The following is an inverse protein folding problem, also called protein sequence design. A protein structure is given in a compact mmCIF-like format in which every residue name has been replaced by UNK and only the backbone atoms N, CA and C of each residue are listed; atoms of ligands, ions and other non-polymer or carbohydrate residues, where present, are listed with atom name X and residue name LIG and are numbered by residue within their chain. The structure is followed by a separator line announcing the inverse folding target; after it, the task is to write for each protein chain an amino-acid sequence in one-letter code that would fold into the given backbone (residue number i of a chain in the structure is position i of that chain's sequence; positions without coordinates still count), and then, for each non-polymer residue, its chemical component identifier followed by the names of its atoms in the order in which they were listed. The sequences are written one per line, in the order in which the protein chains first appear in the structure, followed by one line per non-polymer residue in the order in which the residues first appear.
data_IF_879206367583
#
_entry.id   IF_879206367583
#
_cell.length_a   1.000
_cell.length_b   1.000
_cell.length_c   1.000
_cell.angle_alpha   90.00
_cell.angle_beta   90.00
_cell.angle_gamma   90.00
#
_symmetry.space_group_name_H-M   'P 1'
#
loop_
_entity.id
_entity.type
_entity.pdbx_description
1 polymer ?
#
# COMPACT_ATOMS: atom_id res chain seq x y z
N UNK A 1 38.24 -46.19 10.63
CA UNK A 1 38.04 -44.95 9.99
C UNK A 1 37.76 -45.29 8.31
N UNK A 2 36.28 -45.04 8.67
CA UNK A 2 35.80 -44.82 6.87
C UNK A 2 34.72 -44.69 7.39
N UNK A 3 34.30 -42.85 6.92
CA UNK A 3 33.43 -42.32 6.55
C UNK A 3 32.87 -42.65 5.87
N UNK A 4 31.43 -43.30 5.67
CA UNK A 4 30.23 -43.12 5.54
C UNK A 4 29.70 -41.67 5.56
N UNK A 5 29.45 -41.19 3.65
CA UNK A 5 28.60 -40.09 3.69
C UNK A 5 27.38 -40.37 2.76
N UNK A 6 26.32 -41.41 3.03
CA UNK A 6 25.37 -41.12 1.84
C UNK A 6 24.79 -40.09 1.70
N UNK A 7 24.94 -39.08 0.55
CA UNK A 7 24.11 -38.05 0.17
C UNK A 7 22.60 -38.64 0.75
N UNK A 8 22.19 -37.53 2.29
CA UNK A 8 20.60 -37.61 2.41
C UNK A 8 20.42 -36.55 1.15
N UNK A 9 19.82 -37.80 0.20
CA UNK A 9 18.57 -37.12 -0.75
C UNK A 9 17.80 -36.24 0.16
N UNK A 10 17.74 -35.02 -0.19
CA UNK A 10 16.37 -34.23 0.25
C UNK A 10 14.97 -34.59 -0.49
N UNK A 11 14.61 -35.62 0.87
CA UNK A 11 12.84 -36.10 0.10
C UNK A 11 12.35 -34.73 -0.79
N UNK A 12 11.90 -34.99 -1.94
CA UNK A 12 11.30 -34.32 -3.18
C UNK A 12 9.79 -33.68 -2.57
N UNK A 13 9.89 -32.72 -2.16
CA UNK A 13 8.49 -32.10 -1.31
C UNK A 13 8.40 -30.88 -1.46
N UNK A 14 8.99 -30.16 -2.21
CA UNK A 14 8.97 -28.40 -2.44
C UNK A 14 9.56 -27.85 -3.88
N UNK A 15 9.86 -28.62 -4.93
CA UNK A 15 10.16 -27.64 -6.26
C UNK A 15 9.57 -26.41 -6.13
N UNK A 16 10.80 -25.78 -5.02
CA UNK A 16 10.58 -24.02 -5.08
C UNK A 16 9.80 -23.74 -6.71
N UNK A 17 8.62 -23.28 -6.21
CA UNK A 17 7.76 -22.26 -7.96
C UNK A 17 8.40 -21.51 -8.68
N UNK A 18 9.28 -21.87 -9.48
CA UNK A 18 10.19 -21.22 -10.02
C UNK A 18 9.44 -19.33 -10.78
N UNK A 19 8.10 -19.60 -10.37
CA UNK A 19 7.09 -17.98 -10.90
C UNK A 19 7.16 -17.52 -9.10
N UNK A 20 8.04 -17.59 -8.05
CA UNK A 20 7.70 -17.11 -7.13
C UNK A 20 8.84 -15.90 -7.05
N UNK A 21 9.97 -15.98 -7.82
CA UNK A 21 10.81 -15.20 -7.92
C UNK A 21 10.80 -13.74 -8.81
N UNK A 22 9.26 -14.28 -9.33
CA UNK A 22 9.16 -13.05 -10.77
C UNK A 22 8.13 -12.05 -10.06
N UNK A 23 8.80 -10.50 -10.11
CA UNK A 23 7.61 -10.19 -9.58
C UNK A 23 6.53 -9.74 -10.53
N UNK A 24 5.49 -9.34 -10.28
CA UNK A 24 4.46 -9.40 -11.39
C UNK A 24 4.52 -7.85 -11.98
N UNK A 25 4.22 -7.63 -13.21
CA UNK A 25 3.96 -6.03 -13.23
C UNK A 25 2.67 -5.16 -13.11
N UNK A 26 2.84 -4.60 -13.30
CA UNK A 26 1.61 -2.91 -12.70
C UNK A 26 0.50 -3.32 -13.18
N UNK A 27 -0.05 -3.85 -14.34
CA UNK A 27 -0.88 -3.98 -15.07
C UNK A 27 -1.31 -5.48 -14.36
N UNK A 28 -0.54 -6.26 -14.17
CA UNK A 28 -1.06 -7.68 -13.69
C UNK A 28 -1.56 -7.33 -12.29
N UNK A 29 -0.86 -6.31 -11.17
CA UNK A 29 -1.44 -6.26 -10.16
C UNK A 29 -2.96 -6.00 -10.32
N UNK A 30 -2.96 -4.93 -11.02
CA UNK A 30 -4.31 -4.10 -11.48
C UNK A 30 -5.49 -5.10 -11.77
N UNK A 31 -4.92 -5.87 -12.40
CA UNK A 31 -6.09 -6.66 -12.91
C UNK A 31 -6.65 -7.92 -11.83
N UNK A 32 -5.89 -8.14 -10.94
CA UNK A 32 -6.33 -9.06 -9.87
C UNK A 32 -7.17 -8.47 -9.20
N UNK A 33 -8.56 -9.19 -8.50
CA UNK A 33 -9.47 -8.84 -7.78
C UNK A 33 -8.89 -8.96 -6.09
N UNK A 34 -8.79 -7.40 -5.75
CA UNK A 34 -8.81 -7.02 -4.24
C UNK A 34 -9.52 -7.48 -4.07
N UNK A 35 -9.23 -7.52 -1.63
CA UNK A 35 -9.98 -7.49 -0.83
C UNK A 35 -8.79 -5.99 -0.05
N UNK A 36 -9.72 -5.24 0.51
CA UNK A 36 -9.36 -4.16 1.22
C UNK A 36 -9.89 -4.89 2.76
N UNK A 37 -8.78 -4.98 3.70
CA UNK A 37 -9.23 -5.89 4.60
C UNK A 37 -9.43 -4.62 6.16
N UNK A 38 -8.36 -3.70 6.12
CA UNK A 38 -8.41 -2.19 6.78
C UNK A 38 -8.04 -0.93 5.79
N UNK A 39 -8.51 -0.01 6.08
CA UNK A 39 -8.58 1.36 5.60
C UNK A 39 -9.33 2.65 6.65
N UNK A 40 -8.88 3.40 6.50
CA UNK A 40 -9.33 4.38 7.08
C UNK A 40 -10.09 5.65 6.42
N UNK A 41 -11.16 5.70 6.54
CA UNK A 41 -11.96 6.47 5.60
C UNK A 41 -11.64 7.81 5.41
N UNK A 42 -10.90 8.69 6.56
CA UNK A 42 -10.57 9.82 6.77
C UNK A 42 -9.29 10.35 5.50
N UNK A 43 -8.34 8.77 5.88
CA UNK A 43 -7.20 9.19 4.89
C UNK A 43 -7.01 8.69 3.63
N UNK A 44 -8.70 8.55 3.07
CA UNK A 44 -8.56 8.22 1.49
C UNK A 44 -9.45 9.04 0.97
N UNK A 45 -10.31 10.13 1.29
CA UNK A 45 -10.66 11.38 0.60
C UNK A 45 -9.48 12.18 -0.40
N UNK A 46 -10.25 12.53 -1.41
CA UNK A 46 -9.77 13.11 -2.55
C UNK A 46 -9.61 14.36 -1.94
N UNK A 47 -8.49 15.25 -2.16
CA UNK A 47 -8.60 17.03 -1.39
C UNK A 47 -9.29 17.93 -1.93
N UNK A 48 -9.66 17.51 -3.40
CA UNK A 48 -10.20 18.54 -4.01
C UNK A 48 -12.22 18.56 -3.90
N UNK A 49 -12.79 17.02 -3.18
CA UNK A 49 -13.58 17.24 -2.26
C UNK A 49 -13.55 17.92 -1.07
N UNK A 50 -12.51 17.79 -0.34
CA UNK A 50 -12.25 18.50 0.79
C UNK A 50 -12.78 20.04 1.00
N UNK A 51 -12.05 20.70 -0.44
CA UNK A 51 -11.98 21.41 -0.63
C UNK A 51 -13.88 21.95 -1.06
N UNK A 52 -14.36 21.56 -1.81
CA UNK A 52 -15.89 21.79 -2.33
C UNK A 52 -16.88 21.71 -1.32
N UNK A 53 -16.54 20.53 0.16
CA UNK A 53 -17.36 20.66 1.32
C UNK A 53 -16.93 21.65 1.82
N UNK A 54 -15.69 22.34 2.36
CA UNK A 54 -15.26 23.45 3.00
C UNK A 54 -15.81 24.64 2.34
N UNK A 55 -16.36 24.88 1.02
CA UNK A 55 -16.65 25.65 0.60
C UNK A 55 -18.24 25.92 1.23
N UNK A 56 -18.56 24.70 0.98
CA UNK A 56 -20.55 24.23 0.88
C UNK A 56 -20.60 24.95 2.34
N UNK A 57 -20.02 24.90 3.36
CA UNK A 57 -19.77 24.97 4.84
C UNK A 57 -19.56 26.51 5.07
N UNK A 58 -18.83 27.18 4.16
CA UNK A 58 -18.23 28.72 4.74
C UNK A 58 -16.99 28.36 5.69
N UNK A 59 -16.27 26.82 5.34
CA UNK A 59 -15.17 26.97 6.54
C UNK A 59 -13.78 27.22 5.30
N UNK A 60 -13.02 28.21 6.06
CA UNK A 60 -12.01 28.98 5.35
C UNK A 60 -10.78 28.98 6.25
N UNK A 61 -10.34 27.49 7.02
CA UNK A 61 -9.15 27.79 7.40
C UNK A 61 -8.60 26.54 6.98
N UNK A 62 -8.84 26.26 5.42
CA UNK A 62 -8.00 25.75 4.79
C UNK A 62 -6.45 26.17 4.46
N UNK A 63 -5.25 24.67 4.77
CA UNK A 63 -4.43 25.83 4.29
C UNK A 63 -3.64 25.80 2.59
N UNK A 64 -4.90 25.86 2.02
CA UNK A 64 -4.73 25.81 0.57
C UNK A 64 -5.85 25.87 0.05
N UNK A 65 -6.19 26.12 -1.46
CA UNK A 65 -7.19 25.70 -1.78
C UNK A 65 -6.94 25.04 -3.48
N UNK A 66 -5.79 24.90 -3.74
CA UNK A 66 -5.69 23.97 -4.51
C UNK A 66 -5.30 22.34 -4.20
N UNK A 67 -5.62 21.68 -5.09
CA UNK A 67 -5.90 20.09 -5.06
C UNK A 67 -4.46 19.39 -4.47
N UNK A 68 -3.04 19.88 -5.39
CA UNK A 68 -2.13 19.56 -5.14
C UNK A 68 -1.50 19.62 -3.87
N UNK A 69 -1.82 20.94 -3.99
CA UNK A 69 -0.37 21.14 -2.71
C UNK A 69 -1.31 21.02 -1.19
N UNK A 70 -2.69 20.93 -1.16
CA UNK A 70 -3.49 20.18 -0.09
C UNK A 70 -3.35 18.96 0.16
N UNK A 71 -3.40 18.69 -0.98
CA UNK A 71 -2.63 16.89 -0.83
C UNK A 71 -1.28 16.19 -0.31
N UNK A 72 -0.16 17.33 -0.78
CA UNK A 72 0.92 17.45 -0.36
C UNK A 72 1.27 17.77 0.90
N UNK A 73 -0.16 18.86 1.79
CA UNK A 73 -0.10 18.94 3.24
C UNK A 73 -0.69 17.93 3.83
N UNK A 74 -1.45 17.04 3.69
CA UNK A 74 -2.03 15.82 4.19
C UNK A 74 -0.80 14.78 3.80
N UNK A 75 0.41 14.30 3.07
CA UNK A 75 1.28 13.36 2.85
C UNK A 75 2.17 13.82 4.08
N UNK A 76 2.20 15.17 4.25
CA UNK A 76 3.57 15.74 5.18
C UNK A 76 2.95 15.34 6.32
N UNK A 77 1.80 15.96 6.49
CA UNK A 77 1.23 15.62 7.81
C UNK A 77 1.28 14.14 8.88
N UNK A 78 0.64 13.26 7.92
CA UNK A 78 0.13 12.06 8.19
C UNK A 78 1.68 11.38 8.70
N UNK A 79 3.21 11.45 8.18
CA UNK A 79 4.22 10.86 8.46
C UNK A 79 4.35 11.10 9.65
N UNK A 80 3.37 11.74 11.22
CA UNK A 80 3.61 12.25 12.47
C UNK A 80 3.55 11.04 13.36
N UNK A 81 3.38 9.80 13.09
CA UNK A 81 3.24 8.50 13.67
C UNK A 81 1.88 8.39 14.88
N UNK A 82 0.66 9.26 14.32
CA UNK A 82 0.05 8.99 15.48
C UNK A 82 -1.34 8.81 14.49
N UNK A 83 -1.24 7.78 13.97
CA UNK A 83 -2.96 6.71 14.05
C UNK A 83 -3.01 5.23 14.52
N UNK A 84 -3.87 5.67 15.94
CA UNK A 84 -3.73 3.91 16.72
C UNK A 84 -4.70 3.19 15.95
#
# INVERSE_FOLDING_TARGET
MTPGSSSGALSASIQANPNLAKKPTRKQVHALPKALLHDHLDGGLRPATIIELADEIGYDALPTDDPEELGRWFEESCNSKSLV
#
